data_IF_109973945795
#
_entry.id   IF_109973945795
#
_cell.length_a   1.000
_cell.length_b   1.000
_cell.length_c   1.000
_cell.angle_alpha   90.00
_cell.angle_beta   90.00
_cell.angle_gamma   90.00
#
_symmetry.space_group_name_H-M   'P 1'
#
loop_
_entity.id
_entity.type
_entity.pdbx_description
1 polymer ?
#
# COMPACT_ATOMS: atom_id res chain seq x y z
N UNK A 1 12.03 -17.94 12.84
CA UNK A 1 10.57 -18.24 13.73
C UNK A 1 9.90 -16.89 13.35
N UNK A 2 8.70 -17.56 12.48
CA UNK A 2 7.91 -16.26 12.43
C UNK A 2 6.46 -16.28 12.64
N UNK A 3 5.68 -15.51 13.35
CA UNK A 3 4.11 -15.59 14.05
C UNK A 3 3.34 -16.81 13.35
N UNK A 4 2.55 -17.16 13.52
CA UNK A 4 1.59 -18.23 13.13
C UNK A 4 0.43 -17.57 12.18
N UNK A 5 0.27 -16.91 12.63
CA UNK A 5 -0.82 -15.63 12.17
C UNK A 5 0.10 -15.54 10.49
N UNK A 6 1.02 -15.10 10.41
CA UNK A 6 1.62 -14.22 9.52
C UNK A 6 1.83 -15.42 8.30
N UNK A 7 2.53 -16.73 8.72
CA UNK A 7 2.77 -17.49 7.85
C UNK A 7 1.16 -18.30 7.10
N UNK A 8 -0.11 -18.48 8.12
CA UNK A 8 -1.15 -18.68 7.39
C UNK A 8 -1.47 -17.65 6.33
N UNK A 9 -1.32 -16.45 6.48
CA UNK A 9 -1.57 -15.33 5.97
C UNK A 9 -0.92 -15.29 4.64
N UNK A 10 0.13 -15.59 4.72
CA UNK A 10 1.05 -15.72 3.72
C UNK A 10 0.65 -16.78 3.34
N UNK A 11 0.32 -18.06 3.41
CA UNK A 11 -0.01 -19.53 2.51
C UNK A 11 -1.14 -19.22 2.07
N UNK A 12 -1.91 -17.82 2.14
CA UNK A 12 -3.79 -17.25 1.30
C UNK A 12 -4.95 -18.11 2.11
N UNK A 13 -4.65 -18.33 3.62
CA UNK A 13 -5.92 -18.68 4.13
C UNK A 13 -6.63 -17.51 4.46
N UNK A 14 -6.31 -16.61 4.24
CA UNK A 14 -6.93 -15.17 4.63
C UNK A 14 -6.69 -14.01 4.79
N UNK A 15 -7.05 -13.12 5.26
CA UNK A 15 -6.27 -11.62 6.27
C UNK A 15 -5.71 -12.19 7.47
N UNK A 16 -5.06 -11.47 8.14
CA UNK A 16 -4.23 -11.65 9.39
C UNK A 16 -5.41 -11.54 10.39
N UNK A 17 -6.45 -10.93 10.21
CA UNK A 17 -7.85 -11.10 11.10
C UNK A 17 -8.05 -12.16 11.11
N UNK A 18 -8.84 -12.83 10.10
CA UNK A 18 -9.23 -14.05 9.83
C UNK A 18 -8.36 -15.27 10.09
N UNK A 19 -7.10 -14.64 10.11
CA UNK A 19 -6.72 -16.62 10.10
C UNK A 19 -6.35 -16.45 11.89
N UNK A 20 -6.36 -15.21 12.61
CA UNK A 20 -6.97 -14.81 14.10
C UNK A 20 -8.07 -15.95 14.19
N UNK A 21 -9.12 -15.26 13.92
CA UNK A 21 -9.99 -16.39 13.78
C UNK A 21 -10.17 -17.66 14.02
N UNK A 22 -9.47 -18.29 12.95
CA UNK A 22 -9.27 -20.02 12.51
C UNK A 22 -8.31 -20.32 13.54
N UNK A 23 -7.44 -19.50 14.66
CA UNK A 23 -6.17 -20.15 15.40
C UNK A 23 -6.89 -19.96 16.97
N UNK A 24 -8.22 -19.00 17.29
CA UNK A 24 -8.86 -18.88 18.11
C UNK A 24 -9.80 -19.90 17.94
N UNK A 25 -10.66 -20.71 16.85
CA UNK A 25 -11.30 -21.38 17.03
C UNK A 25 -11.04 -22.65 16.72
N UNK A 26 -9.78 -22.90 16.80
CA UNK A 26 -8.88 -24.49 17.17
C UNK A 26 -9.14 -24.95 16.03
N UNK A 27 -8.90 -24.28 14.38
CA UNK A 27 -8.76 -25.28 13.03
C UNK A 27 -7.72 -25.63 12.99
N UNK A 28 -6.56 -24.68 13.69
CA UNK A 28 -5.50 -25.10 13.17
C UNK A 28 -4.17 -25.80 13.89
N UNK A 29 -3.58 -27.14 13.46
CA UNK A 29 -2.64 -27.84 13.77
C UNK A 29 -1.13 -27.29 14.26
N UNK A 30 -0.72 -27.41 14.78
CA UNK A 30 1.08 -27.37 14.72
C UNK A 30 1.65 -28.44 15.42
N UNK A 31 2.25 -29.13 14.26
CA UNK A 31 2.92 -30.52 14.82
C UNK A 31 2.15 -31.67 15.18
N UNK A 32 1.08 -31.45 14.81
CA UNK A 32 -0.06 -32.45 15.33
C UNK A 32 -1.18 -31.94 16.61
N UNK A 33 -0.69 -30.78 17.13
CA UNK A 33 -1.50 -30.13 18.57
C UNK A 33 -2.40 -28.98 17.85
N UNK A 34 -3.84 -28.87 18.25
CA UNK A 34 -4.18 -27.76 18.21
C UNK A 34 -3.73 -26.44 19.03
N UNK A 35 -3.72 -25.58 17.94
CA UNK A 35 -3.30 -24.52 18.39
C UNK A 35 -4.37 -23.34 18.79
N UNK A 36 -4.41 -22.62 19.54
CA UNK A 36 -5.29 -21.16 20.26
C UNK A 36 -4.69 -20.06 20.62
N UNK A 37 -3.18 -19.88 20.59
CA UNK A 37 -3.01 -18.67 20.98
C UNK A 37 -2.13 -18.33 20.05
N UNK A 38 -2.76 -17.00 19.74
CA UNK A 38 -2.28 -15.95 18.51
C UNK A 38 -0.92 -15.70 19.20
N UNK A 39 -0.07 -15.97 19.85
CA UNK A 39 1.19 -15.60 19.97
C UNK A 39 1.88 -16.42 19.45
N UNK A 40 1.69 -17.97 19.01
CA UNK A 40 2.34 -18.61 18.44
C UNK A 40 3.58 -18.64 17.55
N UNK A 41 4.48 -19.09 17.40
CA UNK A 41 5.50 -18.85 16.03
C UNK A 41 5.57 -20.11 16.02
N UNK A 42 6.46 -20.17 15.15
CA UNK A 42 6.86 -21.76 14.29
C UNK A 42 8.28 -21.03 13.61
N UNK A 43 8.95 -22.50 13.30
CA UNK A 43 9.72 -22.27 12.01
C UNK A 43 8.94 -23.09 10.94
N UNK A 44 8.86 -22.09 9.81
CA UNK A 44 8.51 -22.92 8.61
C UNK A 44 9.09 -23.41 7.82
N UNK A 45 10.50 -24.29 8.30
CA UNK A 45 11.33 -25.05 7.30
C UNK A 45 11.64 -26.42 8.01
N UNK A 46 10.64 -26.64 9.62
CA UNK A 46 10.88 -27.21 10.56
C UNK A 46 9.81 -27.95 10.74
N UNK A 47 8.85 -26.92 11.46
CA UNK A 47 7.72 -27.18 11.32
C UNK A 47 6.09 -27.81 10.77
N UNK A 48 5.10 -28.31 10.90
CA UNK A 48 4.21 -28.67 10.56
C UNK A 48 2.98 -27.99 10.53
N UNK A 49 2.41 -27.39 9.80
CA UNK A 49 1.26 -26.76 10.20
C UNK A 49 -0.19 -27.23 9.06
N UNK A 50 -1.02 -27.65 10.08
CA UNK A 50 -2.40 -28.40 9.37
C UNK A 50 -3.77 -27.15 9.83
N UNK A 51 -4.83 -27.14 8.31
CA UNK A 51 -5.80 -26.30 8.41
C UNK A 51 -6.89 -27.79 8.34
N UNK A 52 -7.78 -28.11 8.33
CA UNK A 52 -8.89 -28.91 8.35
C UNK A 52 -8.19 -30.24 7.77
N UNK A 53 -7.36 -30.93 8.74
CA UNK A 53 -6.38 -32.24 8.05
C UNK A 53 -5.84 -31.71 6.74
N UNK A 54 -5.35 -30.66 6.25
CA UNK A 54 -4.51 -30.91 5.44
C UNK A 54 -3.56 -29.88 5.53
N UNK A 55 -2.00 -30.57 5.62
CA UNK A 55 -0.83 -29.31 5.67
C UNK A 55 -1.18 -28.32 4.65
N UNK A 56 -0.70 -26.86 5.57
CA UNK A 56 -0.21 -26.03 5.10
C UNK A 56 1.11 -25.38 4.89
N UNK A 57 1.22 -25.43 3.30
CA UNK A 57 2.66 -24.91 3.23
C UNK A 57 2.82 -23.27 2.51
N UNK A 58 3.85 -23.08 2.92
CA UNK A 58 4.25 -21.32 1.74
C UNK A 58 3.99 -21.19 0.77
N UNK A 59 3.74 -20.23 0.65
CA UNK A 59 3.53 -19.75 -1.25
C UNK A 59 5.35 -20.21 -1.73
N UNK A 60 4.58 -21.23 -2.77
CA UNK A 60 6.37 -21.77 -3.14
C UNK A 60 6.88 -20.93 -4.13
N UNK A 61 6.12 -19.33 -4.83
CA UNK A 61 6.84 -18.95 -5.55
C UNK A 61 5.88 -17.81 -5.34
N UNK A 62 6.63 -16.24 -4.91
CA UNK A 62 6.50 -15.05 -5.55
C UNK A 62 6.39 -14.95 -6.44
N UNK A 63 4.67 -13.76 -6.57
CA UNK A 63 4.23 -13.26 -7.71
C UNK A 63 4.45 -11.78 -7.64
N UNK A 64 4.34 -11.29 -8.90
CA UNK A 64 4.29 -9.43 -8.80
C UNK A 64 3.53 -9.00 -9.70
N UNK A 65 2.50 -8.08 -9.82
CA UNK A 65 1.83 -7.71 -10.87
C UNK A 65 1.81 -6.06 -10.52
N UNK A 66 2.07 -5.24 -11.34
CA UNK A 66 2.26 -3.73 -11.57
C UNK A 66 0.61 -3.30 -11.99
N UNK A 67 -0.17 -2.98 -11.41
CA UNK A 67 -1.20 -2.32 -12.12
C UNK A 67 -1.20 -0.68 -12.22
N UNK A 68 -1.37 -0.33 -13.30
CA UNK A 68 -1.57 1.10 -13.57
C UNK A 68 -2.68 1.23 -13.19
N UNK A 69 -3.30 1.58 -12.29
CA UNK A 69 -4.76 2.12 -11.21
C UNK A 69 -5.46 3.45 -11.90
N UNK A 70 -6.24 3.19 -12.50
CA UNK A 70 -7.09 3.96 -12.93
C UNK A 70 -7.90 4.94 -11.89
N UNK A 71 -8.50 6.22 -12.15
CA UNK A 71 -9.71 6.51 -11.28
C UNK A 71 -10.86 5.81 -11.14
N UNK A 72 -11.59 6.50 -9.89
CA UNK A 72 -12.82 5.84 -9.95
C UNK A 72 -12.70 4.69 -8.81
N UNK A 73 -11.66 3.43 -9.02
CA UNK A 73 -11.40 2.60 -8.22
C UNK A 73 -10.41 2.72 -6.65
N UNK A 74 -11.18 2.39 -5.71
CA UNK A 74 -10.94 2.15 -4.34
C UNK A 74 -9.63 0.89 -4.01
N UNK A 75 -8.81 1.34 -3.72
CA UNK A 75 -7.93 0.10 -2.85
C UNK A 75 -8.29 -0.53 -1.97
N UNK A 76 -8.51 -1.78 -2.02
CA UNK A 76 -9.77 -2.15 -1.01
C UNK A 76 -9.72 -3.42 -1.22
N UNK A 77 -9.72 -4.32 -0.39
CA UNK A 77 -9.81 -6.22 -0.65
C UNK A 77 -11.75 -6.22 -0.41
N UNK A 78 -12.86 -5.27 0.04
CA UNK A 78 -13.61 -5.12 0.09
C UNK A 78 -14.28 -3.78 0.16
N UNK A 79 -15.41 -3.69 0.25
CA UNK A 79 -16.14 -2.35 0.23
C UNK A 79 -17.72 -2.93 0.39
N UNK A 80 -18.35 -2.33 1.63
CA UNK A 80 -19.20 -2.20 2.32
C UNK A 80 -20.36 -1.40 1.86
N UNK A 81 -19.71 -0.29 0.71
CA UNK A 81 -20.72 0.88 0.30
C UNK A 81 -20.56 0.13 -1.50
N UNK A 82 -20.41 -0.88 -2.03
CA UNK A 82 -20.70 -1.23 -3.02
C UNK A 82 -19.83 -0.50 -4.18
N UNK A 83 -18.81 0.19 -3.76
CA UNK A 83 -17.42 1.38 -4.89
C UNK A 83 -16.71 -0.11 -5.55
N UNK A 84 -16.13 0.22 -6.61
CA UNK A 84 -15.42 -0.59 -7.76
C UNK A 84 -14.36 -0.55 -6.78
N UNK A 85 -13.63 -1.50 -6.86
CA UNK A 85 -12.37 -1.90 -6.01
C UNK A 85 -11.17 -2.48 -7.18
N UNK A 86 -10.02 -2.48 -6.82
CA UNK A 86 -9.02 -2.80 -7.53
C UNK A 86 -8.87 -4.09 -7.96
N UNK A 87 -9.51 -5.11 -7.51
CA UNK A 87 -9.71 -6.51 -7.49
C UNK A 87 -10.73 -6.88 -8.66
N UNK A 88 -11.87 -5.62 -8.87
CA UNK A 88 -12.45 -6.00 -10.35
C UNK A 88 -11.36 -6.24 -11.39
N UNK A 89 -10.46 -5.66 -11.57
CA UNK A 89 -9.14 -5.48 -12.94
C UNK A 89 -8.33 -6.07 -12.90
N UNK A 90 -7.90 -6.86 -11.35
CA UNK A 90 -6.99 -8.55 -11.41
C UNK A 90 -7.29 -9.35 -11.77
N UNK A 91 -6.64 -10.17 -12.60
CA UNK A 91 -7.28 -11.67 -13.13
C UNK A 91 -7.71 -12.58 -12.07
N UNK A 92 -8.23 -13.80 -11.82
CA UNK A 92 -8.74 -14.50 -11.31
C UNK A 92 -7.29 -15.07 -10.29
N UNK A 93 -6.09 -15.26 -10.49
CA UNK A 93 -4.94 -15.94 -9.55
C UNK A 93 -4.41 -14.62 -8.93
N UNK A 94 -4.81 -13.35 -9.54
CA UNK A 94 -4.24 -12.78 -8.45
C UNK A 94 -5.18 -11.95 -7.18
N UNK A 95 -6.52 -12.27 -7.18
CA UNK A 95 -7.55 -12.07 -6.61
C UNK A 95 -7.22 -12.10 -5.00
N UNK A 96 -6.49 -13.28 -4.60
CA UNK A 96 -6.21 -13.56 -3.27
C UNK A 96 -4.75 -12.68 -2.94
N UNK A 97 -4.34 -11.94 -3.97
CA UNK A 97 -3.05 -11.33 -3.51
C UNK A 97 -3.36 -9.95 -3.21
N UNK A 98 -1.87 -9.09 -2.23
CA UNK A 98 -2.36 -8.21 -1.57
C UNK A 98 -1.69 -6.69 -2.06
N UNK A 99 -2.20 -5.39 -2.29
CA UNK A 99 -1.38 -4.25 -2.84
C UNK A 99 -0.66 -3.78 -1.55
N UNK A 100 0.63 -3.50 -2.19
CA UNK A 100 1.64 -2.26 -1.95
C UNK A 100 1.33 -1.02 -1.36
N UNK A 101 0.94 -0.31 -0.02
CA UNK A 101 0.00 0.76 0.14
C UNK A 101 -1.14 0.87 -0.70
N UNK A 102 -1.33 2.45 -0.59
CA UNK A 102 -2.81 2.80 -1.26
C UNK A 102 -2.58 4.20 -1.94
N UNK A 103 -3.58 4.01 -3.18
CA UNK A 103 -4.09 4.88 -4.10
C UNK A 103 -4.89 5.61 -3.62
N UNK A 104 -6.00 7.26 -3.15
CA UNK A 104 -7.10 7.45 -3.32
C UNK A 104 -8.55 6.80 -4.68
N UNK A 105 -9.25 6.97 -4.33
CA UNK A 105 -10.10 6.18 -5.49
C UNK A 105 -9.96 7.68 -6.45
N UNK A 106 -9.55 8.84 -6.41
CA UNK A 106 -9.53 9.53 -7.70
C UNK A 106 -7.80 10.35 -7.96
N UNK A 107 -7.29 8.82 -7.50
CA UNK A 107 -5.60 9.05 -7.44
C UNK A 107 -5.57 8.04 -8.79
N UNK A 108 -4.40 7.93 -9.88
CA UNK A 108 -4.14 6.90 -10.35
C UNK A 108 -2.54 6.63 -10.61
N UNK A 109 -2.11 5.42 -11.37
CA UNK A 109 -0.49 5.33 -11.52
C UNK A 109 -0.19 3.83 -11.08
N UNK A 110 0.89 3.76 -10.85
CA UNK A 110 1.65 2.56 -10.38
C UNK A 110 0.90 1.71 -8.60
N UNK A 111 1.08 0.83 -8.89
CA UNK A 111 0.15 0.15 -7.56
C UNK A 111 0.89 -1.44 -7.76
N UNK A 112 1.52 -1.68 -6.57
CA UNK A 112 2.09 -3.22 -6.91
C UNK A 112 1.03 -4.09 -5.96
N UNK A 113 1.09 -5.38 -7.05
CA UNK A 113 0.03 -6.29 -6.48
C UNK A 113 1.00 -7.77 -6.03
N UNK A 114 1.13 -8.41 -5.25
CA UNK A 114 2.33 -8.98 -4.41
C UNK A 114 1.16 -10.33 -3.65
N UNK A 115 1.56 -12.03 -3.59
CA UNK A 115 1.84 -12.30 -2.40
C UNK A 115 3.11 -12.41 -1.78
N UNK A 116 4.17 -11.38 -1.90
CA UNK A 116 4.91 -11.56 -1.03
C UNK A 116 4.33 -10.40 -0.27
N UNK A 117 4.03 -10.76 1.28
CA UNK A 117 3.91 -10.09 2.38
C UNK A 117 5.19 -9.05 3.15
N UNK A 118 6.11 -9.80 2.22
CA UNK A 118 7.49 -9.02 3.47
C UNK A 118 8.10 -8.27 2.75
N UNK A 119 8.01 -8.07 1.23
CA UNK A 119 7.88 -6.97 0.02
C UNK A 119 7.30 -5.77 0.44
N UNK A 120 5.72 -5.99 0.76
CA UNK A 120 4.82 -4.89 0.91
C UNK A 120 5.26 -4.68 1.96
N UNK A 121 5.57 -4.87 2.99
CA UNK A 121 6.19 -4.65 4.37
C UNK A 121 7.65 -3.35 4.34
N UNK A 122 8.44 -3.99 3.30
CA UNK A 122 9.58 -3.42 2.63
C UNK A 122 9.35 -2.19 2.19
N UNK A 123 8.73 -1.91 1.15
CA UNK A 123 7.76 -0.63 0.95
C UNK A 123 7.24 -0.09 1.28
N UNK A 124 6.64 -0.20 2.34
CA UNK A 124 5.35 0.47 3.12
C UNK A 124 5.34 1.18 4.53
N UNK A 125 6.46 0.16 4.77
CA UNK A 125 6.34 0.65 6.43
C UNK A 125 7.79 2.43 6.60
N UNK A 126 6.68 2.64 7.17
CA UNK A 126 7.57 4.47 7.61
C UNK A 126 9.20 4.07 8.05
N UNK A 127 9.93 3.40 8.20
CA UNK A 127 11.16 2.96 8.75
C UNK A 127 11.88 3.08 7.45
N UNK A 128 11.50 2.47 6.22
CA UNK A 128 12.09 2.26 5.16
C UNK A 128 12.33 3.34 4.30
N UNK A 129 11.82 4.47 4.66
CA UNK A 129 11.62 5.60 3.54
C UNK A 129 11.46 5.64 2.30
N UNK A 130 11.03 4.59 2.02
CA UNK A 130 10.75 4.32 0.55
C UNK A 130 10.13 5.23 -0.22
N UNK A 131 10.75 5.98 -1.38
CA UNK A 131 10.46 7.17 -2.17
C UNK A 131 9.13 7.03 -3.06
N UNK A 132 8.57 8.10 -2.98
CA UNK A 132 7.34 7.78 -4.03
C UNK A 132 7.33 8.94 -5.16
N UNK A 133 7.36 8.56 -6.44
CA UNK A 133 7.25 10.07 -7.58
C UNK A 133 5.77 9.71 -8.17
N UNK A 134 5.21 11.40 -7.68
CA UNK A 134 3.99 11.76 -8.45
C UNK A 134 4.16 12.63 -9.33
N UNK A 135 3.39 12.64 -10.74
CA UNK A 135 2.95 13.55 -11.47
C UNK A 135 1.82 13.89 -10.88
N UNK A 136 1.75 15.76 -10.30
CA UNK A 136 0.52 16.79 -10.04
C UNK A 136 0.64 17.61 -10.72
N UNK A 137 -0.94 17.35 -11.06
CA UNK A 137 -1.58 18.56 -12.26
C UNK A 137 -1.90 19.69 -11.08
N UNK A 138 -1.72 20.94 -10.86
CA UNK A 138 -2.76 21.65 -10.08
C UNK A 138 -2.87 22.89 -10.86
N UNK A 139 -4.24 23.60 -10.32
CA UNK A 139 -5.24 24.42 -11.09
C UNK A 139 -4.68 26.04 -10.65
N UNK A 140 -3.90 26.00 -10.48
CA UNK A 140 -3.27 27.48 -10.50
C UNK A 140 -1.68 27.23 -10.20
N UNK A 141 -0.80 28.44 -10.76
CA UNK A 141 0.52 28.80 -11.06
C UNK A 141 0.82 29.03 -9.15
N UNK A 142 2.18 27.98 -9.03
CA UNK A 142 2.76 28.30 -7.69
C UNK A 142 3.71 29.59 -7.52
N UNK A 143 3.65 30.22 -6.32
CA UNK A 143 5.05 31.01 -6.36
C UNK A 143 6.30 30.31 -5.90
N UNK A 144 7.32 31.04 -5.93
CA UNK A 144 8.64 30.34 -5.40
C UNK A 144 8.28 30.47 -4.17
N UNK A 145 7.59 31.21 -3.21
CA UNK A 145 7.65 30.96 -1.84
C UNK A 145 6.64 29.78 -1.77
N UNK A 146 5.76 29.56 -2.05
CA UNK A 146 4.96 28.53 -1.95
C UNK A 146 5.69 26.70 -2.64
N UNK A 147 6.20 26.90 -3.40
CA UNK A 147 7.33 26.02 -3.38
C UNK A 147 8.11 25.27 -2.54
N UNK A 148 8.87 26.27 -2.20
CA UNK A 148 9.88 26.29 -1.23
C UNK A 148 9.47 25.86 0.33
N UNK A 149 8.23 26.34 0.95
CA UNK A 149 7.38 25.86 1.34
C UNK A 149 7.28 24.16 1.47
N UNK A 150 6.85 23.88 -0.02
CA UNK A 150 6.38 22.45 -0.22
C UNK A 150 7.70 21.54 -0.01
N UNK A 151 8.68 21.91 -0.30
CA UNK A 151 10.21 21.57 -0.21
C UNK A 151 10.95 21.12 1.18
N UNK A 152 10.67 22.08 2.21
CA UNK A 152 10.77 22.05 3.46
C UNK A 152 9.63 21.51 4.33
N UNK A 153 8.53 21.16 4.21
CA UNK A 153 7.46 20.44 4.62
C UNK A 153 6.64 21.52 5.38
N UNK A 154 5.17 21.37 5.26
CA UNK A 154 4.14 22.47 5.35
C UNK A 154 3.72 21.36 6.81
N UNK A 155 2.60 22.47 7.41
CA UNK A 155 1.75 21.69 8.40
C UNK A 155 0.47 21.12 7.43
N UNK A 156 0.24 20.08 7.72
CA UNK A 156 -1.17 19.34 7.88
C UNK A 156 -1.93 18.57 8.74
N UNK A 157 -2.73 18.01 8.50
CA UNK A 157 -3.87 16.73 9.64
C UNK A 157 -2.24 16.14 9.84
N UNK A 158 -1.97 15.60 11.25
CA UNK A 158 -1.00 15.08 11.60
C UNK A 158 0.46 15.50 11.62
N UNK A 159 0.49 16.63 11.86
CA UNK A 159 1.57 17.48 11.69
C UNK A 159 2.56 17.55 10.73
N UNK A 160 3.49 18.28 11.17
CA UNK A 160 4.60 18.64 9.60
C UNK A 160 4.93 17.65 8.94
N UNK A 161 4.91 18.01 7.64
CA UNK A 161 5.36 16.98 6.80
C UNK A 161 6.82 17.04 6.41
N UNK A 162 7.24 15.72 6.00
CA UNK A 162 9.09 15.67 6.32
C UNK A 162 9.24 16.16 4.98
N UNK A 163 10.48 16.94 4.59
CA UNK A 163 11.03 17.81 3.35
C UNK A 163 10.46 16.53 1.68
N UNK A 164 10.43 17.34 0.98
CA UNK A 164 9.99 16.75 -0.09
C UNK A 164 10.53 17.13 -1.01
N UNK A 165 10.95 16.55 -2.33
CA UNK A 165 11.47 17.09 -4.11
C UNK A 165 10.25 17.28 -4.82
N UNK A 166 10.23 18.81 -4.94
CA UNK A 166 9.31 19.87 -5.94
C UNK A 166 10.14 20.12 -6.97
N UNK A 167 9.60 19.76 -8.05
CA UNK A 167 10.34 20.24 -9.30
C UNK A 167 8.94 20.74 -10.18
N UNK A 168 9.07 21.92 -11.05
CA UNK A 168 8.19 22.24 -11.78
C UNK A 168 8.83 21.41 -13.19
N UNK A 169 7.18 21.13 -13.68
CA UNK A 169 7.97 20.31 -15.25
C UNK A 169 7.43 21.12 -16.24
N UNK A 170 6.00 21.68 -16.12
CA UNK A 170 5.28 22.56 -16.64
C UNK A 170 4.73 23.80 -16.28
N UNK A 171 4.66 24.84 -16.67
CA UNK A 171 3.30 25.51 -16.53
C UNK A 171 2.86 26.67 -17.53
N UNK A 172 1.59 26.77 -17.53
CA UNK A 172 0.78 27.51 -18.57
C UNK A 172 -0.09 28.80 -17.35
N UNK A 173 -0.93 29.68 -17.90
CA UNK A 173 -1.44 31.13 -17.78
C UNK A 173 -2.72 30.35 -16.70
N UNK A 174 -2.24 29.29 -15.74
CA UNK A 174 -3.31 28.80 -14.83
C UNK A 174 -3.31 27.63 -14.40
N UNK A 175 -2.65 26.43 -15.07
CA UNK A 175 -2.54 25.52 -14.66
C UNK A 175 -0.37 25.45 -13.94
N UNK A 176 -0.33 23.83 -13.22
CA UNK A 176 1.40 23.63 -13.57
C UNK A 176 1.00 22.40 -13.07
N UNK A 177 2.34 21.30 -13.54
CA UNK A 177 2.61 20.20 -13.37
C UNK A 177 3.69 20.44 -12.70
N UNK A 178 3.82 19.46 -11.69
CA UNK A 178 5.24 19.04 -10.67
C UNK A 178 5.11 17.96 -10.67
N UNK A 179 6.52 17.69 -10.39
CA UNK A 179 7.37 15.88 -10.00
C UNK A 179 7.73 16.17 -8.53
N UNK A 180 6.74 15.63 -7.64
CA UNK A 180 6.70 15.40 -6.73
C UNK A 180 7.21 14.25 -5.99
N UNK A 181 8.58 14.04 -4.72
CA UNK A 181 8.93 13.05 -4.28
C UNK A 181 8.82 13.18 -2.91
N UNK A 182 8.47 11.72 -2.25
CA UNK A 182 8.34 11.89 -0.85
C UNK A 182 8.80 10.46 -0.51
N UNK A 183 9.09 10.77 0.72
CA UNK A 183 9.69 9.42 1.84
C UNK A 183 8.54 8.89 2.63
N UNK A 184 7.41 9.36 2.42
CA UNK A 184 6.41 8.81 3.26
C UNK A 184 5.11 8.71 2.87
N UNK A 185 4.19 8.48 3.51
CA UNK A 185 2.54 8.15 2.79
C UNK A 185 1.71 8.45 3.47
N UNK A 186 1.35 9.56 4.52
CA UNK A 186 0.08 9.60 4.74
C UNK A 186 -0.93 10.31 4.41
N UNK A 187 -2.16 9.78 4.64
CA UNK A 187 -3.74 9.71 3.90
C UNK A 187 -3.49 11.18 3.75
N UNK A 188 -4.05 11.06 2.31
CA UNK A 188 -4.23 12.34 0.99
C UNK A 188 -2.71 13.26 1.09
N UNK A 189 -1.37 12.80 1.33
CA UNK A 189 -0.73 13.85 1.77
C UNK A 189 -0.41 15.06 0.97
N UNK A 190 -0.19 14.46 0.13
CA UNK A 190 0.14 15.45 -1.67
C UNK A 190 -1.00 16.08 -1.64
N UNK A 191 -2.31 16.04 -1.45
CA UNK A 191 -3.52 16.67 -1.91
C UNK A 191 -3.49 17.70 -0.65
N UNK A 192 -3.04 17.01 0.85
CA UNK A 192 -2.97 18.13 1.85
C UNK A 192 -1.91 19.36 1.86
N UNK A 193 -1.01 19.03 1.70
CA UNK A 193 0.00 19.54 1.28
C UNK A 193 -0.18 20.95 -0.09
N UNK A 194 -0.70 20.67 -0.97
CA UNK A 194 -0.57 21.41 -1.95
C UNK A 194 -2.10 22.68 -1.63
N UNK A 195 -3.20 21.95 -0.67
CA UNK A 195 -4.34 22.95 0.16
C UNK A 195 -3.82 23.85 1.16
N UNK A 196 -2.67 23.28 1.61
CA UNK A 196 -2.05 24.41 2.73
C UNK A 196 -0.89 25.26 2.07
N UNK A 197 -0.33 24.91 0.77
CA UNK A 197 -0.46 26.16 0.34
C UNK A 197 -1.62 26.93 -0.75
N UNK A 198 -2.57 26.95 -1.03
CA UNK A 198 -3.79 27.37 -1.32
C UNK A 198 -3.75 27.04 -2.48
N UNK A 199 -3.29 25.70 -3.14
CA UNK A 199 -3.50 24.71 -4.34
C UNK A 199 -4.03 23.52 -4.31
N UNK A 200 -4.91 23.54 -5.76
CA UNK A 200 -6.13 22.28 -5.88
C UNK A 200 -5.28 21.51 -7.10
N UNK A 201 -5.59 20.44 -6.23
CA UNK A 201 -4.90 19.03 -7.34
C UNK A 201 -5.83 18.93 -8.31
N UNK A 202 -5.53 18.64 -9.38
CA UNK A 202 -6.45 18.55 -10.51
C UNK A 202 -6.33 16.89 -10.73
N UNK A 203 -4.87 16.30 -11.45
CA UNK A 203 -4.69 15.35 -11.27
C UNK A 203 -3.48 14.66 -10.14
N UNK A 204 -3.14 13.48 -10.02
CA UNK A 204 -2.47 12.82 -9.04
C UNK A 204 -2.28 11.44 -9.54
N UNK A 205 -1.19 11.05 -10.12
CA UNK A 205 -0.64 10.03 -10.63
C UNK A 205 0.74 9.32 -9.93
N UNK A 206 0.98 8.48 -9.29
CA UNK A 206 1.89 8.09 -8.98
C UNK A 206 2.80 7.31 -10.27
N UNK A 207 3.88 7.40 -10.61
CA UNK A 207 5.22 6.96 -11.51
C UNK A 207 5.64 6.33 -11.13
N UNK A 208 6.34 6.67 -9.70
CA UNK A 208 7.67 5.58 -9.26
C UNK A 208 7.29 5.10 -8.14
N UNK A 209 7.66 3.97 -7.06
CA UNK A 209 7.32 2.96 -5.89
C UNK A 209 8.89 2.51 -5.72
N UNK A 210 9.34 3.47 -4.94
CA UNK A 210 10.91 2.81 -4.52
C UNK A 210 11.49 2.15 -5.95
N UNK A 211 12.07 1.08 -6.19
CA UNK A 211 12.76 0.45 -7.31
C UNK A 211 11.64 0.48 -8.46
N UNK A 212 10.38 0.28 -8.46
CA UNK A 212 9.52 0.50 -9.19
C UNK A 212 9.05 1.71 -10.06
N UNK A 213 8.93 1.83 -11.71
CA UNK A 213 8.70 2.57 -11.79
C UNK A 213 7.91 2.28 -13.45
#
# INVERSE_FOLDING_TARGET
>A
MIRLNRFLAAAGLGSRRKVEELISSGEIKLNGETVTDLATTLDPEKDVVEFRGKRVTAAKEYQYLVLNKPRGYIVSSSDELGRQTIYELLPDFARSFRYAGRLDKNSEGLLLITNDTGTINRLTHPTFKVEKVYKVDVSSKLSKSQLEALRQGVEIEGGKTRPAGVFVKSETEGSMTLKMVIGEGRKRQIRLMLEAVGAKVRNLKRLQFGPLK
#
